data_IF_800666547251
#
_entry.id   IF_800666547251
#
_cell.length_a   1.000
_cell.length_b   1.000
_cell.length_c   1.000
_cell.angle_alpha   90.00
_cell.angle_beta   90.00
_cell.angle_gamma   90.00
#
_symmetry.space_group_name_H-M   'P 1'
#
loop_
_entity.id
_entity.type
_entity.pdbx_description
1 polymer ?
#
# COMPACT_ATOMS: atom_id res chain seq x y z
N UNK A 1 -8.35 13.43 -3.36
CA UNK A 1 -7.90 13.00 -2.30
C UNK A 1 -7.40 14.34 -1.67
N UNK A 2 -7.37 14.64 -0.71
CA UNK A 2 -6.53 15.53 0.40
C UNK A 2 -4.98 15.49 -0.29
N UNK A 3 -4.51 14.21 -0.50
CA UNK A 3 -2.93 13.99 -0.21
C UNK A 3 -2.55 14.57 -2.09
N UNK A 4 -3.19 14.53 -2.70
CA UNK A 4 -2.94 14.70 -4.18
C UNK A 4 -3.15 16.53 -4.61
N UNK A 5 -3.97 16.73 -4.02
CA UNK A 5 -4.04 18.36 -3.71
C UNK A 5 -3.13 19.04 -3.61
N UNK A 6 -2.10 18.70 -2.17
CA UNK A 6 -1.12 18.90 -1.64
C UNK A 6 0.06 18.40 -2.28
N UNK A 7 -0.02 17.42 -3.63
CA UNK A 7 1.17 17.31 -4.40
C UNK A 7 2.07 16.02 -3.92
N UNK A 8 1.63 15.53 -2.46
CA UNK A 8 1.95 14.67 -1.49
C UNK A 8 1.63 13.31 -2.55
N UNK A 9 3.00 12.17 -2.89
CA UNK A 9 2.54 11.21 -3.55
C UNK A 9 2.30 10.25 -2.85
N UNK A 10 1.24 9.70 -3.62
CA UNK A 10 0.00 8.50 -2.59
C UNK A 10 -0.42 7.24 -3.30
N UNK A 11 -0.42 6.31 -3.31
CA UNK A 11 -1.22 5.32 -3.36
C UNK A 11 -2.41 4.62 -3.03
N UNK A 12 -3.05 4.26 -4.01
CA UNK A 12 -4.52 3.06 -3.06
C UNK A 12 -4.44 1.66 -3.70
N UNK A 13 -4.25 0.94 -2.59
CA UNK A 13 -4.04 -0.45 -2.62
C UNK A 13 -5.64 -0.57 -2.69
N UNK A 14 -6.08 -1.53 -3.64
CA UNK A 14 -7.96 -2.19 -3.06
C UNK A 14 -7.66 -3.59 -3.13
N UNK A 15 -8.29 -4.00 -2.25
CA UNK A 15 -8.68 -5.74 -2.56
C UNK A 15 -10.18 -5.80 -2.00
N UNK A 16 -10.62 -6.18 -3.60
CA UNK A 16 -12.34 -6.36 -3.59
C UNK A 16 -12.93 -7.46 -2.94
N UNK A 17 -11.87 -8.35 -2.34
CA UNK A 17 -12.69 -9.69 -1.95
C UNK A 17 -11.79 -9.62 -0.86
N UNK A 18 -11.29 -8.82 -0.12
CA UNK A 18 -10.80 -8.76 1.71
C UNK A 18 -12.01 -7.78 2.17
N UNK A 19 -11.78 -8.27 3.97
CA UNK A 19 -12.53 -7.67 4.36
C UNK A 19 -11.40 -6.28 5.31
N UNK A 20 -11.70 -6.03 6.82
CA UNK A 20 -10.72 -5.12 7.09
C UNK A 20 -9.18 -5.39 7.57
N UNK A 21 -9.29 -7.06 7.10
CA UNK A 21 -8.17 -7.41 6.91
C UNK A 21 -7.25 -7.97 5.50
N UNK A 22 -5.45 -8.07 5.13
CA UNK A 22 -6.14 -8.92 4.18
C UNK A 22 -5.28 -10.10 4.73
N UNK A 23 -6.00 -11.10 4.51
CA UNK A 23 -5.91 -12.16 4.86
C UNK A 23 -5.53 -13.92 3.58
N UNK A 24 -6.39 -13.44 2.42
CA UNK A 24 -5.78 -14.39 1.95
C UNK A 24 -4.40 -14.09 1.36
N UNK A 25 -3.39 -15.22 1.10
CA UNK A 25 -2.30 -15.67 0.58
C UNK A 25 -1.94 -14.71 -0.37
N UNK A 26 -2.67 -14.52 -1.81
CA UNK A 26 -1.80 -13.67 -2.63
C UNK A 26 -2.14 -11.90 -2.08
N UNK A 27 -3.39 -11.82 -1.26
CA UNK A 27 -3.31 -10.50 -1.33
C UNK A 27 -2.29 -9.92 0.29
N UNK A 28 -2.24 -10.65 0.57
CA UNK A 28 -0.48 -10.92 1.50
C UNK A 28 0.02 -10.49 1.23
N UNK A 29 0.69 -11.37 -0.15
CA UNK A 29 1.99 -11.15 -0.43
C UNK A 29 2.28 -10.06 -1.27
N UNK A 30 1.00 -9.70 -2.09
CA UNK A 30 1.02 -8.10 -2.70
C UNK A 30 1.34 -7.07 -1.54
N UNK A 31 0.40 -7.20 -0.52
CA UNK A 31 0.26 -6.03 0.83
C UNK A 31 1.76 -5.99 1.16
N UNK A 32 2.47 -7.07 1.76
CA UNK A 32 3.63 -6.74 2.44
C UNK A 32 4.70 -6.29 1.25
N UNK A 33 4.64 -6.39 -0.27
CA UNK A 33 5.31 -6.15 -1.35
C UNK A 33 5.38 -4.66 -1.28
N UNK A 34 3.96 -4.02 -1.46
CA UNK A 34 3.59 -2.53 -1.50
C UNK A 34 4.42 -1.92 -0.62
N UNK A 35 4.36 -2.90 0.80
CA UNK A 35 4.34 -1.67 1.81
C UNK A 35 5.77 -1.46 2.19
N UNK A 36 6.43 -2.61 2.38
CA UNK A 36 7.95 -2.18 2.42
C UNK A 36 8.56 -2.28 1.50
N UNK A 37 8.49 -1.89 -0.39
CA UNK A 37 8.69 -1.49 -0.93
C UNK A 37 8.46 -0.19 -1.12
N UNK A 38 7.33 0.91 -0.73
CA UNK A 38 6.93 1.93 -0.31
C UNK A 38 8.05 2.82 1.05
N UNK A 39 8.20 1.54 1.86
CA UNK A 39 8.89 2.06 3.18
C UNK A 39 10.77 2.26 2.57
N UNK A 40 11.49 1.49 1.60
CA UNK A 40 12.44 1.40 1.32
C UNK A 40 13.13 2.49 0.05
N UNK A 41 11.71 2.96 -0.41
CA UNK A 41 11.64 4.06 -1.48
C UNK A 41 11.80 5.30 -0.52
N UNK A 42 11.27 5.84 0.50
CA UNK A 42 11.51 6.84 1.36
C UNK A 42 12.23 6.73 2.64
N UNK A 43 12.49 5.45 3.23
CA UNK A 43 12.79 5.39 4.67
C UNK A 43 14.88 4.63 4.25
N UNK A 44 15.01 4.16 3.31
CA UNK A 44 16.04 3.14 3.66
C UNK A 44 17.21 4.25 3.41
N UNK A 45 17.97 4.35 4.23
CA UNK A 45 19.23 5.17 4.42
C UNK A 45 20.47 4.32 3.63
#
# INVERSE_FOLDING_TARGET
TALRRRGIPARLLYYPDENHWVLRPKGALMWHSEVLGWMNRWLAD
#
